data_IF_712390918809
#
_entry.id   IF_712390918809
#
_cell.length_a   1.000
_cell.length_b   1.000
_cell.length_c   1.000
_cell.angle_alpha   90.00
_cell.angle_beta   90.00
_cell.angle_gamma   90.00
#
_symmetry.space_group_name_H-M   'P 1'
#
loop_
_entity.id
_entity.type
_entity.pdbx_description
1 polymer ?
#
# COMPACT_ATOMS: atom_id res chain seq x y z
N UNK A 1 -39.69 35.78 56.19
CA UNK A 1 -39.80 34.87 54.97
C UNK A 1 -39.70 35.82 53.34
N UNK A 2 -39.19 35.31 52.64
CA UNK A 2 -38.35 35.74 51.20
C UNK A 2 -37.60 36.83 51.53
N UNK A 3 -36.40 36.82 51.57
CA UNK A 3 -35.22 37.92 51.23
C UNK A 3 -34.00 37.53 51.13
N UNK A 4 -33.68 35.92 51.84
CA UNK A 4 -32.38 34.93 51.98
C UNK A 4 -31.94 33.71 51.20
N UNK A 5 -32.86 33.90 50.03
CA UNK A 5 -31.97 32.95 49.27
C UNK A 5 -32.20 32.96 47.59
N UNK A 6 -31.37 34.20 47.52
CA UNK A 6 -30.97 34.45 46.14
C UNK A 6 -29.69 35.27 45.94
N UNK A 7 -28.32 35.12 47.32
CA UNK A 7 -27.63 34.77 47.01
C UNK A 7 -26.50 34.01 46.79
N UNK A 8 -26.81 32.63 47.73
CA UNK A 8 -25.99 31.39 46.92
C UNK A 8 -25.81 30.83 45.54
N UNK A 9 -26.94 31.24 44.63
CA UNK A 9 -26.30 30.81 43.52
C UNK A 9 -25.76 31.11 42.10
N UNK A 10 -24.89 32.57 42.58
CA UNK A 10 -24.49 32.79 41.69
C UNK A 10 -22.42 33.09 41.72
N UNK A 11 -22.57 31.90 42.95
CA UNK A 11 -20.62 31.74 43.08
C UNK A 11 -20.08 30.30 42.39
N UNK A 12 -21.14 29.45 41.76
CA UNK A 12 -20.73 28.50 41.12
C UNK A 12 -20.56 28.15 39.74
N UNK A 13 -20.00 29.46 39.25
CA UNK A 13 -19.63 29.60 37.83
C UNK A 13 -17.57 29.94 38.49
N UNK A 14 -17.22 29.74 38.99
CA UNK A 14 -15.64 29.56 38.91
C UNK A 14 -15.50 28.76 37.50
N UNK A 15 -15.12 28.97 37.12
CA UNK A 15 -14.56 28.93 35.49
C UNK A 15 -13.31 27.87 35.63
N UNK A 16 -13.83 26.87 35.43
CA UNK A 16 -12.54 25.80 34.96
C UNK A 16 -12.51 26.38 33.75
N UNK A 17 -11.39 27.14 33.60
CA UNK A 17 -10.59 27.33 32.64
C UNK A 17 -9.75 26.00 32.61
N UNK A 18 -10.53 25.14 32.01
CA UNK A 18 -10.01 23.83 31.26
C UNK A 18 -8.83 24.68 30.48
N UNK A 19 -7.65 24.78 31.02
CA UNK A 19 -6.80 24.65 29.55
C UNK A 19 -6.62 23.54 29.14
N UNK A 20 -6.97 23.84 27.90
CA UNK A 20 -7.01 23.08 26.25
C UNK A 20 -5.87 22.90 25.92
N UNK A 21 -4.98 22.72 26.73
CA UNK A 21 -3.72 22.14 26.38
C UNK A 21 -3.41 22.46 24.48
N UNK A 22 -2.73 22.97 23.87
CA UNK A 22 -2.73 22.76 23.00
C UNK A 22 -2.22 21.70 22.54
N UNK A 23 -2.94 21.46 21.40
CA UNK A 23 -2.52 20.12 20.63
C UNK A 23 -1.43 19.61 20.27
N UNK A 24 -0.51 18.78 21.14
CA UNK A 24 0.67 18.19 20.43
C UNK A 24 0.46 18.20 19.12
N UNK A 25 1.96 18.55 18.25
CA UNK A 25 1.91 18.55 16.97
C UNK A 25 3.00 17.16 16.79
N UNK A 26 2.78 16.16 16.13
CA UNK A 26 4.10 15.50 15.87
C UNK A 26 5.07 15.71 15.70
N UNK A 27 5.20 16.72 14.57
CA UNK A 27 6.73 17.21 14.13
C UNK A 27 7.34 18.39 14.29
N UNK A 28 6.90 18.86 15.87
CA UNK A 28 7.19 19.71 16.77
C UNK A 28 8.03 19.09 17.92
N UNK A 29 7.45 17.78 18.07
CA UNK A 29 8.22 16.53 18.93
C UNK A 29 9.27 15.75 18.60
N UNK A 30 9.82 15.91 18.40
CA UNK A 30 11.35 15.01 17.97
C UNK A 30 11.45 13.38 18.34
N UNK A 31 11.08 13.95 20.01
CA UNK A 31 11.19 12.03 20.89
C UNK A 31 10.22 11.11 20.30
N UNK A 32 8.72 12.13 19.81
CA UNK A 32 7.46 11.38 19.42
C UNK A 32 8.30 10.94 17.62
N UNK A 33 8.35 11.74 16.91
CA UNK A 33 8.45 11.66 15.50
C UNK A 33 9.67 10.54 15.27
N UNK A 34 10.81 10.51 15.90
CA UNK A 34 11.67 9.23 16.15
C UNK A 34 11.34 7.98 16.63
N UNK A 35 10.64 7.55 17.55
CA UNK A 35 9.57 6.98 18.33
C UNK A 35 8.47 6.29 16.94
N UNK A 36 7.75 6.94 16.27
CA UNK A 36 7.23 6.67 15.20
C UNK A 36 7.95 5.91 13.67
N UNK A 37 8.87 6.56 13.66
CA UNK A 37 9.91 6.58 12.71
C UNK A 37 10.28 5.14 13.11
N UNK A 38 11.14 5.09 13.67
CA UNK A 38 11.39 3.29 14.49
C UNK A 38 10.05 2.56 14.40
N UNK A 39 9.04 2.89 14.70
CA UNK A 39 8.33 1.91 14.82
C UNK A 39 7.55 1.62 13.15
N UNK A 40 7.77 2.77 12.57
CA UNK A 40 7.05 2.08 10.77
C UNK A 40 8.22 1.23 10.33
N UNK A 41 9.62 1.68 10.80
CA UNK A 41 10.67 0.61 10.40
C UNK A 41 10.73 -0.78 11.05
N UNK A 42 9.99 -0.74 12.28
CA UNK A 42 9.70 -1.98 12.65
C UNK A 42 8.43 -2.98 11.58
N UNK A 43 7.70 -2.16 11.50
CA UNK A 43 6.84 -2.87 10.61
C UNK A 43 7.45 -3.07 9.10
N UNK A 44 8.32 -2.64 8.59
CA UNK A 44 8.60 -2.80 7.40
C UNK A 44 9.57 -4.07 7.45
N UNK A 45 10.43 -3.96 8.62
CA UNK A 45 11.08 -5.05 8.73
C UNK A 45 10.56 -6.36 9.01
N UNK A 46 8.74 -6.92 9.67
CA UNK A 46 8.15 -7.20 10.39
C UNK A 46 8.50 -7.92 11.71
N UNK A 47 9.50 -6.75 12.46
CA UNK A 47 9.83 -6.68 13.69
C UNK A 47 8.71 -5.81 14.49
N UNK A 48 7.55 -6.85 14.77
CA UNK A 48 6.19 -6.51 15.44
C UNK A 48 6.54 -6.22 16.90
N UNK A 49 7.21 -7.64 17.27
CA UNK A 49 7.42 -7.22 18.69
C UNK A 49 8.47 -6.52 19.63
N UNK A 50 9.14 -5.75 18.57
CA UNK A 50 9.51 -4.34 18.78
C UNK A 50 9.15 -2.93 18.33
N UNK A 51 7.83 -3.16 17.95
CA UNK A 51 7.25 -2.18 17.54
C UNK A 51 6.06 -1.93 18.74
N UNK A 52 5.62 -3.13 19.19
CA UNK A 52 4.90 -2.86 20.15
C UNK A 52 5.33 -2.71 21.87
N UNK A 53 6.56 -2.85 21.87
CA UNK A 53 7.16 -2.20 23.25
C UNK A 53 7.30 -0.52 22.80
N UNK A 54 7.49 -0.08 21.33
CA UNK A 54 8.11 1.34 21.16
C UNK A 54 6.68 1.78 21.22
N UNK A 55 5.61 1.39 20.91
CA UNK A 55 4.20 1.59 20.91
C UNK A 55 3.44 2.38 22.39
N UNK A 56 3.97 1.36 23.00
CA UNK A 56 3.55 1.72 24.62
C UNK A 56 4.43 2.89 25.11
N UNK A 57 5.52 3.18 24.55
CA UNK A 57 6.15 4.79 24.88
C UNK A 57 5.55 5.40 24.45
N UNK A 58 5.32 4.94 23.03
CA UNK A 58 4.57 6.32 22.01
C UNK A 58 3.32 7.00 22.47
N UNK A 59 2.65 5.69 23.05
CA UNK A 59 1.13 5.87 23.59
C UNK A 59 1.44 7.27 24.33
N UNK A 60 2.18 6.70 26.06
CA UNK A 60 2.42 7.70 27.13
C UNK A 60 2.67 9.47 26.35
N UNK A 61 3.75 9.49 24.70
CA UNK A 61 3.86 10.63 24.73
C UNK A 61 2.73 11.71 23.67
N UNK A 62 2.04 10.64 23.31
CA UNK A 62 0.86 10.98 21.87
C UNK A 62 -0.50 10.52 22.48
N UNK A 63 -0.94 10.26 23.15
CA UNK A 63 -2.33 9.65 24.15
C UNK A 63 -3.87 9.86 23.41
N UNK A 64 -3.48 11.30 22.45
CA UNK A 64 -4.93 11.65 22.08
C UNK A 64 -4.62 12.09 20.42
N UNK A 65 -3.12 11.64 20.26
CA UNK A 65 -2.71 12.54 18.81
C UNK A 65 -3.52 11.46 17.53
N UNK A 66 -3.78 11.77 16.66
CA UNK A 66 -4.86 11.00 15.12
C UNK A 66 -3.45 10.23 15.09
N UNK A 67 -2.33 9.99 15.12
CA UNK A 67 -0.95 9.33 14.96
C UNK A 67 -1.09 8.15 15.81
N UNK A 68 -1.18 8.35 16.62
CA UNK A 68 -1.20 6.61 17.68
C UNK A 68 -2.51 5.76 17.02
N UNK A 69 -3.89 5.79 16.83
CA UNK A 69 -4.37 4.78 16.31
C UNK A 69 -4.09 4.64 14.85
N UNK A 70 -3.50 5.46 14.38
CA UNK A 70 -2.99 4.92 13.00
C UNK A 70 -2.12 4.41 12.80
N UNK A 71 -0.87 4.63 13.48
CA UNK A 71 0.51 3.34 14.02
C UNK A 71 -0.20 1.94 14.27
N UNK A 72 -1.42 1.81 15.00
CA UNK A 72 -2.16 0.61 15.51
C UNK A 72 -3.00 0.26 14.17
N UNK A 73 -3.74 0.95 13.57
CA UNK A 73 -4.26 0.45 12.24
C UNK A 73 -3.11 -0.06 11.40
N UNK A 74 -1.52 0.16 11.10
CA UNK A 74 -1.10 0.37 10.11
C UNK A 74 -0.24 -0.86 10.68
N UNK A 75 0.43 -1.36 12.10
CA UNK A 75 0.62 -2.62 12.26
C UNK A 75 -0.08 -3.79 12.33
N UNK A 76 -1.57 -3.78 12.27
CA UNK A 76 -2.64 -4.69 11.85
C UNK A 76 -2.48 -4.90 10.14
N UNK A 77 -2.32 -3.74 9.10
CA UNK A 77 -2.09 -3.99 7.98
C UNK A 77 -0.80 -4.59 7.41
N UNK A 78 0.39 -4.15 8.26
CA UNK A 78 1.90 -4.55 7.97
C UNK A 78 2.03 -5.80 8.41
N UNK A 79 1.66 -6.25 9.84
CA UNK A 79 1.71 -7.68 10.11
C UNK A 79 0.62 -9.03 9.56
N UNK A 80 -0.59 -8.26 8.73
CA UNK A 80 -1.02 -9.16 7.88
C UNK A 80 -0.82 -9.07 6.26
N UNK A 81 0.02 -8.51 6.31
CA UNK A 81 0.73 -8.25 4.63
C UNK A 81 0.88 -9.44 3.44
N UNK A 82 0.66 -9.85 2.53
CA UNK A 82 -0.79 -9.16 1.78
C UNK A 82 -1.98 -8.58 2.48
N UNK A 83 -2.71 -8.66 2.82
CA UNK A 83 -4.18 -8.09 3.61
C UNK A 83 -4.89 -9.00 3.34
N UNK A 84 -5.77 -9.82 3.63
CA UNK A 84 -6.54 -10.41 3.40
C UNK A 84 -8.01 -9.66 3.69
N UNK A 85 -8.46 -9.30 3.01
CA UNK A 85 -9.65 -7.96 2.61
C UNK A 85 -11.29 -8.91 3.33
N UNK A 86 -11.29 -10.11 2.99
CA UNK A 86 -12.19 -11.06 3.40
C UNK A 86 -12.03 -11.28 4.68
N UNK A 87 -11.27 -11.17 5.66
CA UNK A 87 -11.32 -11.41 7.06
C UNK A 87 -11.71 -10.49 7.99
N UNK A 88 -12.80 -10.68 8.21
CA UNK A 88 -13.96 -10.00 8.69
C UNK A 88 -13.47 -9.52 10.17
N UNK A 89 -12.81 -10.23 10.80
CA UNK A 89 -12.10 -9.96 12.43
C UNK A 89 -11.19 -8.54 12.00
N UNK A 90 -9.92 -8.96 11.10
CA UNK A 90 -9.51 -8.28 11.27
C UNK A 90 -9.32 -6.89 10.42
N UNK A 91 -10.24 -6.77 9.41
CA UNK A 91 -11.06 -5.76 8.99
C UNK A 91 -11.73 -4.76 9.94
N UNK A 92 -12.49 -5.50 10.92
CA UNK A 92 -12.75 -4.81 11.94
C UNK A 92 -12.28 -4.22 12.59
N UNK A 93 -11.01 -4.94 13.26
CA UNK A 93 -9.72 -4.49 14.34
C UNK A 93 -9.67 -3.57 13.60
N UNK A 94 -8.85 -3.10 12.53
CA UNK A 94 -7.99 -2.07 11.26
C UNK A 94 -8.89 -1.36 11.59
N UNK A 95 -10.41 -1.08 11.42
CA UNK A 95 -11.60 -0.46 11.03
C UNK A 95 -11.78 0.38 12.12
N UNK A 96 -11.81 -0.25 13.33
CA UNK A 96 -11.90 0.69 15.07
C UNK A 96 -11.32 1.72 14.88
N UNK A 97 -9.24 1.65 14.66
CA UNK A 97 -8.05 2.29 14.58
C UNK A 97 -8.30 3.59 13.84
N UNK A 98 -8.55 2.73 12.19
CA UNK A 98 -8.87 4.28 10.96
C UNK A 98 -9.82 5.42 11.92
N UNK A 99 -10.96 4.63 12.28
CA UNK A 99 -12.28 5.34 12.47
C UNK A 99 -11.76 6.33 13.56
N UNK A 100 -11.11 5.94 14.85
CA UNK A 100 -10.73 6.18 16.05
C UNK A 100 -9.96 7.38 15.32
N UNK A 101 -9.23 7.44 14.43
CA UNK A 101 -8.00 8.32 13.53
C UNK A 101 -8.77 9.59 12.99
N UNK A 102 -9.52 9.31 12.12
CA UNK A 102 -10.40 10.19 11.58
C UNK A 102 -11.14 10.79 12.49
N UNK A 103 -12.44 10.47 14.03
CA UNK A 103 -12.84 11.29 14.35
C UNK A 103 -11.79 12.69 15.02
N UNK A 104 -10.63 12.05 15.41
CA UNK A 104 -9.32 12.60 16.19
C UNK A 104 -9.15 14.24 15.14
N UNK A 105 -8.83 13.56 13.99
CA UNK A 105 -8.33 14.18 13.13
C UNK A 105 -9.85 15.24 12.44
N UNK A 106 -10.96 15.17 12.36
CA UNK A 106 -11.96 15.87 11.80
C UNK A 106 -12.12 16.66 13.43
N UNK A 107 -12.09 16.44 14.51
CA UNK A 107 -12.29 17.62 15.98
C UNK A 107 -11.09 18.00 15.91
N UNK A 108 -10.20 18.05 15.17
CA UNK A 108 -9.10 19.24 15.03
C UNK A 108 -9.32 19.94 14.18
N UNK A 109 -9.55 19.44 12.71
CA UNK A 109 -9.63 20.37 11.77
C UNK A 109 -10.84 21.25 11.70
N UNK A 110 -11.91 20.71 12.61
CA UNK A 110 -13.44 21.93 13.13
C UNK A 110 -12.89 22.71 13.58
N UNK A 111 -12.19 22.65 14.59
CA UNK A 111 -11.80 23.47 15.88
C UNK A 111 -9.89 24.60 14.59
N UNK A 112 -9.58 24.07 14.08
CA UNK A 112 -8.28 24.38 13.55
C UNK A 112 -8.26 24.29 11.75
N UNK A 113 -9.17 24.65 10.46
CA UNK A 113 -9.44 24.38 9.23
C UNK A 113 -7.88 24.21 8.65
N UNK A 114 -6.58 24.99 9.09
CA UNK A 114 -5.42 24.63 8.30
C UNK A 114 -4.43 23.26 9.16
N UNK A 115 -4.87 22.68 10.18
CA UNK A 115 -4.06 21.49 10.98
C UNK A 115 -3.51 20.82 10.18
N UNK A 116 -2.56 20.90 9.46
CA UNK A 116 -1.94 20.04 8.60
C UNK A 116 -1.88 18.59 8.83
N UNK A 117 -1.36 18.29 10.18
CA UNK A 117 -0.85 17.09 10.71
C UNK A 117 -2.36 16.41 10.51
N UNK A 118 -3.45 16.71 10.77
CA UNK A 118 -4.85 16.54 10.82
C UNK A 118 -5.47 16.06 9.76
N UNK A 119 -4.60 16.81 8.81
CA UNK A 119 -5.30 16.21 7.40
C UNK A 119 -4.44 15.56 6.60
N UNK A 120 -3.15 15.32 7.25
CA UNK A 120 -2.20 14.17 6.51
C UNK A 120 -2.88 12.80 7.08
N UNK A 121 -3.21 13.06 8.63
CA UNK A 121 -3.41 11.40 9.20
C UNK A 121 -5.03 11.20 8.60
N UNK A 122 -6.23 12.18 8.44
CA UNK A 122 -7.00 11.94 7.99
C UNK A 122 -7.04 11.09 6.34
N UNK A 123 -6.06 11.89 5.88
CA UNK A 123 -6.11 11.46 4.34
C UNK A 123 -5.14 9.85 4.66
N UNK A 124 -4.11 9.40 4.65
CA UNK A 124 -4.08 8.03 5.12
C UNK A 124 -4.85 7.04 5.64
N UNK A 125 -5.77 7.76 6.64
CA UNK A 125 -6.77 6.90 7.32
C UNK A 125 -8.05 6.51 6.32
N UNK A 126 -8.28 7.62 5.86
CA UNK A 126 -9.36 7.66 4.72
C UNK A 126 -9.08 6.58 3.26
N UNK A 127 -7.61 6.68 2.92
CA UNK A 127 -7.34 5.65 1.80
C UNK A 127 -6.92 4.66 2.35
N UNK A 128 -6.93 4.57 3.61
CA UNK A 128 -6.84 2.70 4.12
C UNK A 128 -8.08 1.69 4.04
N UNK A 129 -9.36 2.92 4.36
CA UNK A 129 -10.53 2.58 4.12
C UNK A 129 -11.06 2.63 2.72
N UNK A 130 -10.68 3.56 1.70
CA UNK A 130 -10.93 3.26 0.53
C UNK A 130 -10.48 2.36 0.07
N UNK A 131 -9.26 1.47 0.19
CA UNK A 131 -8.47 0.30 -0.19
C UNK A 131 -9.32 -0.92 0.25
N UNK A 132 -9.58 -0.71 1.37
CA UNK A 132 -10.46 -2.14 1.91
C UNK A 132 -11.83 -2.35 1.00
N UNK A 133 -12.43 -0.82 1.24
CA UNK A 133 -14.02 -1.09 0.41
C UNK A 133 -13.80 -1.30 -0.66
N UNK A 134 -12.74 -1.33 -1.79
CA UNK A 134 -12.65 -1.45 -3.02
C UNK A 134 -12.54 -2.86 -3.19
N UNK A 135 -11.12 -3.95 -2.56
CA UNK A 135 -10.99 -5.29 -1.81
C UNK A 135 -12.15 -6.24 -1.79
N UNK A 136 -13.15 -5.61 -0.81
CA UNK A 136 -14.36 -5.57 -0.13
C UNK A 136 -15.75 -5.69 -1.47
N UNK A 137 -15.19 -5.26 -2.49
CA UNK A 137 -16.51 -5.23 -3.55
C UNK A 137 -17.75 -3.91 -2.97
N UNK A 138 -17.54 -3.21 -2.03
CA UNK A 138 -18.29 -2.62 -1.19
C UNK A 138 -18.19 -1.00 -2.18
N UNK A 139 -18.18 -0.86 -3.49
CA UNK A 139 -18.55 -0.03 -4.36
C UNK A 139 -19.06 1.44 -4.01
N UNK A 140 -19.70 1.89 -3.52
CA UNK A 140 -20.51 3.01 -3.08
C UNK A 140 -19.70 3.46 -1.87
N UNK A 141 -19.17 2.01 -1.10
CA UNK A 141 -18.31 3.01 0.24
C UNK A 141 -16.91 3.22 -0.40
N UNK A 142 -16.41 2.71 -1.08
CA UNK A 142 -15.09 2.83 -1.61
C UNK A 142 -15.74 4.36 -2.40
N UNK A 143 -16.05 4.15 -3.35
CA UNK A 143 -15.94 5.73 -3.93
C UNK A 143 -16.50 7.02 -3.12
N UNK A 144 -17.30 7.00 -2.06
CA UNK A 144 -17.58 7.94 -0.93
C UNK A 144 -16.24 8.46 -0.10
N UNK A 145 -15.23 7.63 0.13
CA UNK A 145 -13.87 7.58 0.78
C UNK A 145 -13.13 8.21 -0.05
N UNK A 146 -12.76 7.55 -1.54
CA UNK A 146 -12.28 8.02 -2.62
C UNK A 146 -12.35 9.46 -2.89
N UNK A 147 -13.52 9.91 -2.45
CA UNK A 147 -14.05 11.60 -2.84
C UNK A 147 -13.50 12.06 -1.69
N UNK A 148 -13.45 11.86 -0.77
CA UNK A 148 -12.97 12.21 0.65
C UNK A 148 -11.18 12.44 0.22
N UNK A 149 -10.45 11.45 -0.14
CA UNK A 149 -9.53 11.11 -0.62
C UNK A 149 -8.33 12.22 -1.16
N UNK A 150 -9.35 12.23 -2.39
CA UNK A 150 -9.05 13.34 -3.55
C UNK A 150 -9.09 14.56 -2.92
N UNK A 151 -10.17 15.53 -2.43
CA UNK A 151 -10.51 16.39 -1.65
C UNK A 151 -8.90 16.66 -0.70
N UNK A 152 -8.89 15.59 0.39
CA UNK A 152 -7.34 15.59 1.17
C UNK A 152 -6.00 15.79 0.77
N UNK A 153 -6.27 15.14 -0.75
CA UNK A 153 -4.66 15.00 -1.39
C UNK A 153 -4.93 16.40 -2.22
N UNK A 154 -5.61 16.79 -2.44
CA UNK A 154 -5.69 18.23 -3.64
C UNK A 154 -5.18 19.40 -2.47
N UNK A 155 -5.79 19.51 -0.98
CA UNK A 155 -4.98 20.21 0.17
C UNK A 155 -3.68 19.78 0.15
N UNK A 156 -3.73 18.57 0.67
CA UNK A 156 -2.41 18.87 1.00
C UNK A 156 -1.30 18.95 -0.05
N UNK A 157 -1.46 19.16 -1.45
CA UNK A 157 -0.54 19.63 -2.21
C UNK A 157 0.09 21.01 -2.01
N UNK A 158 -0.79 21.50 -1.39
CA UNK A 158 -0.47 23.14 -1.16
C UNK A 158 0.06 22.98 -0.04
N UNK A 159 0.67 21.97 0.96
CA UNK A 159 1.18 21.75 2.14
C UNK A 159 2.53 20.93 1.92
N UNK A 160 3.06 20.61 0.66
CA UNK A 160 4.55 19.61 0.48
C UNK A 160 5.66 20.30 1.01
N UNK A 161 5.69 22.04 1.23
CA UNK A 161 6.85 22.12 1.79
C UNK A 161 7.07 22.31 2.87
N UNK A 162 5.64 21.92 3.71
CA UNK A 162 5.34 22.86 5.14
C UNK A 162 5.14 21.35 6.01
N UNK A 163 4.59 19.93 5.47
CA UNK A 163 4.57 19.23 5.87
C UNK A 163 5.24 18.34 5.24
N UNK A 164 6.32 17.72 4.43
CA UNK A 164 6.98 16.84 3.21
C UNK A 164 6.42 15.53 3.32
N UNK A 165 5.57 15.14 4.16
CA UNK A 165 4.86 13.86 3.81
C UNK A 165 3.82 13.90 3.08
N UNK A 166 3.02 14.83 2.87
CA UNK A 166 2.21 15.15 1.61
C UNK A 166 3.05 14.66 0.45
N UNK A 167 3.95 14.89 -0.08
CA UNK A 167 5.04 14.34 -1.12
C UNK A 167 4.47 13.36 -2.08
N UNK A 168 4.09 12.17 -0.56
CA UNK A 168 3.50 11.03 -0.92
C UNK A 168 2.63 10.83 -2.18
N UNK A 169 1.61 11.31 -1.11
CA UNK A 169 -0.09 11.56 -2.13
C UNK A 169 0.43 12.46 -2.91
N UNK A 170 1.20 13.35 -3.23
CA UNK A 170 1.07 14.26 -4.02
C UNK A 170 1.64 13.82 -5.65
N UNK A 171 2.86 12.80 -5.46
CA UNK A 171 3.43 12.20 -6.03
C UNK A 171 2.72 11.46 -6.89
N UNK A 172 1.86 10.87 -6.18
CA UNK A 172 0.56 9.28 -7.06
C UNK A 172 -0.39 9.94 -7.30
N UNK A 173 -0.77 11.21 -7.10
CA UNK A 173 -1.39 11.95 -7.88
C UNK A 173 -1.05 12.62 -9.26
N UNK A 174 -0.24 13.19 -8.97
CA UNK A 174 0.72 14.18 -10.18
C UNK A 174 1.17 13.03 -11.40
N UNK A 175 1.53 12.00 -11.06
CA UNK A 175 1.89 10.79 -11.86
C UNK A 175 0.82 10.17 -12.41
N UNK A 176 -0.26 9.29 -11.67
CA UNK A 176 -0.98 8.33 -12.17
C UNK A 176 -2.55 9.33 -12.88
N UNK A 177 -2.21 11.09 -12.51
CA UNK A 177 -3.28 11.45 -13.19
C UNK A 177 -3.39 11.60 -14.81
N UNK A 178 -1.94 11.47 -15.18
CA UNK A 178 -1.40 11.72 -16.66
C UNK A 178 -1.30 10.75 -16.92
N UNK A 179 -0.67 9.18 -16.22
CA UNK A 179 -0.58 7.59 -16.55
C UNK A 179 -1.94 7.08 -17.15
N UNK A 180 -2.63 7.48 -16.09
CA UNK A 180 -3.72 6.29 -16.43
C UNK A 180 -4.84 6.48 -17.86
N UNK A 181 -5.03 8.11 -17.79
CA UNK A 181 -5.42 8.30 -19.22
C UNK A 181 -4.73 7.94 -20.60
N UNK A 182 -3.75 7.73 -20.65
CA UNK A 182 -2.93 7.19 -21.44
C UNK A 182 -2.94 5.85 -21.97
N UNK A 183 -2.99 4.92 -20.98
CA UNK A 183 -3.24 3.54 -21.04
C UNK A 183 -4.78 3.45 -21.04
N UNK A 184 -5.91 4.03 -20.70
CA UNK A 184 -6.78 4.17 -20.69
C UNK A 184 -7.81 5.39 -21.28
N UNK A 185 -7.61 5.75 -22.23
CA UNK A 185 -8.01 6.73 -23.25
C UNK A 185 -9.38 6.97 -23.04
N UNK A 186 -10.26 6.05 -22.35
CA UNK A 186 -11.91 6.29 -22.44
C UNK A 186 -11.78 6.81 -20.87
N UNK A 187 -11.27 7.10 -20.03
CA UNK A 187 -11.59 8.25 -18.58
C UNK A 187 -11.03 9.56 -18.88
N UNK A 188 -9.89 10.01 -20.35
CA UNK A 188 -9.42 11.38 -20.65
C UNK A 188 -10.68 12.48 -20.84
N UNK A 189 -11.76 11.79 -20.92
CA UNK A 189 -12.95 13.32 -20.57
C UNK A 189 -13.40 13.45 -19.30
N UNK A 190 -13.85 12.49 -18.40
CA UNK A 190 -13.95 13.01 -17.02
C UNK A 190 -12.80 13.43 -16.16
N UNK A 191 -11.66 13.34 -16.64
CA UNK A 191 -10.46 13.71 -16.26
C UNK A 191 -10.30 15.21 -16.15
N UNK A 192 -10.64 15.75 -16.97
CA UNK A 192 -11.04 17.16 -17.48
C UNK A 192 -11.09 18.39 -16.47
N UNK A 193 -11.95 17.75 -15.60
CA UNK A 193 -12.74 18.72 -14.40
C UNK A 193 -11.64 18.70 -13.36
N UNK A 194 -10.52 18.06 -13.32
CA UNK A 194 -9.20 17.70 -12.30
C UNK A 194 -8.67 18.73 -12.57
N UNK A 195 -7.72 19.40 -11.66
CA UNK A 195 -6.29 19.71 -11.88
C UNK A 195 -5.20 18.94 -12.52
N UNK A 196 -4.50 19.41 -13.39
CA UNK A 196 -3.86 18.56 -14.19
C UNK A 196 -2.20 17.83 -13.56
N UNK A 197 -1.77 16.81 -13.65
CA UNK A 197 -0.94 16.12 -13.19
C UNK A 197 0.55 16.65 -13.67
N UNK A 198 1.54 16.14 -13.36
CA UNK A 198 3.31 16.22 -13.63
C UNK A 198 3.70 14.84 -13.36
N UNK A 199 3.82 14.24 -14.47
CA UNK A 199 4.59 12.75 -14.34
C UNK A 199 5.91 12.90 -13.33
N UNK A 200 6.81 13.86 -13.82
CA UNK A 200 8.47 14.15 -13.44
C UNK A 200 8.38 14.41 -12.58
N UNK A 201 7.81 15.67 -12.05
CA UNK A 201 7.42 15.65 -10.61
C UNK A 201 6.98 15.11 -9.77
N UNK A 202 5.87 13.90 -10.07
CA UNK A 202 5.05 12.89 -9.55
C UNK A 202 6.37 11.89 -9.26
N UNK A 203 7.27 11.55 -9.91
CA UNK A 203 8.23 10.73 -9.85
C UNK A 203 9.67 11.67 -8.78
N UNK A 204 9.56 12.39 -8.73
CA UNK A 204 10.82 13.68 -7.86
C UNK A 204 10.28 13.73 -6.58
N UNK A 205 8.81 13.71 -6.14
CA UNK A 205 8.05 13.59 -4.76
C UNK A 205 8.09 12.47 -4.25
N UNK A 206 7.81 11.66 -5.28
CA UNK A 206 7.98 9.61 -4.41
C UNK A 206 9.34 9.37 -4.45
N UNK A 207 10.39 9.81 -5.18
CA UNK A 207 12.09 9.45 -4.45
C UNK A 207 12.06 10.49 -3.08
N UNK A 208 11.63 11.95 -3.32
CA UNK A 208 11.70 12.76 -1.92
C UNK A 208 10.80 11.40 -0.56
N UNK A 209 9.61 11.09 -0.76
CA UNK A 209 9.20 10.35 0.44
C UNK A 209 9.85 8.75 0.72
N UNK A 210 10.11 8.71 -0.14
CA UNK A 210 10.97 7.17 -0.25
C UNK A 210 12.29 7.40 0.73
N UNK A 211 13.38 8.46 0.42
CA UNK A 211 14.40 9.13 1.57
C UNK A 211 13.66 9.16 2.83
N UNK A 212 12.58 10.09 3.41
CA UNK A 212 12.33 11.23 3.95
C UNK A 212 11.44 10.83 4.58
N UNK A 213 10.18 10.34 4.01
CA UNK A 213 9.23 10.19 4.74
C UNK A 213 8.93 9.18 5.82
N UNK A 214 8.22 9.43 7.11
CA UNK A 214 8.45 8.95 8.08
C UNK A 214 7.31 7.32 7.66
N UNK A 215 5.98 7.79 7.02
CA UNK A 215 4.99 6.86 7.11
C UNK A 215 4.95 5.75 5.98
N UNK A 216 5.61 6.66 4.66
CA UNK A 216 5.47 6.25 3.85
C UNK A 216 6.68 5.94 2.46
N UNK A 217 7.47 5.78 2.94
CA UNK A 217 9.07 5.36 2.69
C UNK A 217 8.96 3.96 1.86
N UNK A 218 8.74 3.30 2.38
CA UNK A 218 8.36 1.46 1.65
C UNK A 218 7.27 2.01 0.24
N UNK A 219 6.66 2.09 1.14
CA UNK A 219 5.17 2.39 0.09
C UNK A 219 5.49 3.39 -1.28
N UNK A 220 6.99 4.37 -0.91
CA UNK A 220 7.05 5.00 -1.88
C UNK A 220 7.96 4.23 -2.99
N UNK A 221 8.93 3.85 -2.66
CA UNK A 221 10.10 2.81 -2.52
C UNK A 221 8.71 1.70 -4.18
N UNK A 222 7.91 0.98 -3.41
CA UNK A 222 6.86 0.11 -4.03
C UNK A 222 6.37 0.94 -5.48
N UNK A 223 5.95 2.14 -4.83
CA UNK A 223 5.82 3.06 -6.52
C UNK A 223 6.73 3.70 -7.58
N UNK A 224 8.29 3.54 -7.16
CA UNK A 224 8.91 3.86 -7.95
C UNK A 224 9.57 2.51 -8.66
N UNK A 225 9.42 1.15 -7.82
CA UNK A 225 9.78 0.02 -8.51
C UNK A 225 9.16 -0.28 -9.52
N UNK A 226 7.27 -0.30 -9.04
CA UNK A 226 6.31 -0.29 -10.66
C UNK A 226 6.62 1.03 -11.69
N UNK A 227 6.92 2.37 -11.47
CA UNK A 227 6.45 3.32 -12.39
C UNK A 227 8.09 2.86 -13.28
N UNK A 228 9.21 2.58 -12.52
CA UNK A 228 10.43 2.44 -13.48
C UNK A 228 10.44 1.05 -14.33
N UNK A 229 9.74 -0.06 -13.66
CA UNK A 229 9.24 -1.17 -14.42
C UNK A 229 8.43 -0.74 -15.66
N UNK A 230 7.55 0.00 -15.92
CA UNK A 230 6.91 0.16 -16.59
C UNK A 230 7.25 1.12 -18.14
N UNK A 231 8.37 1.92 -17.35
CA UNK A 231 9.89 2.46 -18.19
C UNK A 231 10.48 1.57 -18.61
N UNK A 232 10.79 0.77 -18.54
CA UNK A 232 11.43 -0.61 -19.10
C UNK A 232 13.01 0.30 -18.28
N UNK A 233 13.37 1.06 -17.43
CA UNK A 233 14.38 1.72 -16.53
C UNK A 233 15.13 0.57 -15.66
N UNK A 234 16.87 0.67 -15.83
CA UNK A 234 17.32 -0.59 -14.73
C UNK A 234 17.33 0.30 -13.26
N UNK A 235 16.36 1.18 -12.96
CA UNK A 235 16.50 2.18 -11.80
C UNK A 235 15.65 1.15 -10.40
N UNK A 236 14.75 0.41 -11.89
CA UNK A 236 13.39 -0.85 -10.77
C UNK A 236 14.15 -2.21 -10.40
N UNK A 237 15.09 -2.40 -11.34
CA UNK A 237 16.00 -3.31 -10.90
C UNK A 237 16.32 -3.22 -9.43
N UNK A 238 18.25 -1.66 -9.38
CA UNK A 238 17.46 -1.57 -8.44
C UNK A 238 17.69 -0.94 -6.93
N UNK A 239 16.46 -0.37 -7.41
CA UNK A 239 15.05 -0.50 -6.34
C UNK A 239 14.78 -1.74 -5.68
N UNK A 240 14.03 -2.66 -6.29
CA UNK A 240 13.93 -4.13 -6.07
C UNK A 240 15.04 -4.84 -5.38
N UNK A 241 16.65 -4.44 -5.54
CA UNK A 241 17.85 -5.46 -4.77
C UNK A 241 17.64 -4.72 -3.64
N UNK A 242 17.83 -3.38 -3.97
CA UNK A 242 17.66 -2.42 -2.38
C UNK A 242 16.89 -2.62 -1.19
N UNK A 243 15.59 -3.17 -1.88
CA UNK A 243 13.96 -3.41 -1.25
C UNK A 243 14.66 -4.78 -0.30
N UNK A 244 14.90 -5.89 -1.30
CA UNK A 244 15.03 -7.46 -0.79
C UNK A 244 16.47 -6.92 0.83
N UNK A 245 17.22 -6.39 -0.05
CA UNK A 245 18.74 -6.27 1.05
C UNK A 245 18.69 -5.79 1.85
N UNK A 246 17.33 -4.70 2.43
CA UNK A 246 17.13 -3.60 3.31
C UNK A 246 15.68 -4.63 4.68
N UNK A 247 15.07 -5.36 3.68
CA UNK A 247 13.83 -5.78 4.40
C UNK A 247 14.26 -7.05 4.07
N UNK A 248 15.27 -8.23 4.78
CA UNK A 248 15.29 -9.19 4.39
C UNK A 248 14.88 -10.39 5.09
N UNK A 249 13.94 -9.84 5.93
CA UNK A 249 12.81 -10.59 6.82
C UNK A 249 11.26 -10.61 6.20
N UNK A 250 10.89 -9.12 5.23
CA UNK A 250 10.06 -9.07 5.02
C UNK A 250 9.51 -9.81 3.68
N UNK A 251 8.73 -10.90 3.79
CA UNK A 251 8.31 -11.99 2.93
C UNK A 251 7.46 -11.11 1.75
N UNK A 252 6.46 -10.44 1.99
CA UNK A 252 5.65 -9.52 1.17
C UNK A 252 7.17 -8.22 0.02
N UNK A 253 7.47 -7.77 0.71
CA UNK A 253 8.78 -6.30 0.24
C UNK A 253 9.07 -7.54 -0.71
N UNK A 254 9.86 -8.62 -0.41
CA UNK A 254 10.66 -9.75 -0.94
C UNK A 254 9.67 -10.26 -2.01
N UNK A 255 8.79 -10.49 -2.57
CA UNK A 255 7.87 -11.20 -3.04
C UNK A 255 7.58 -10.07 -4.25
N UNK A 256 7.15 -8.84 -3.73
CA UNK A 256 6.80 -7.96 -5.14
C UNK A 256 8.28 -7.15 -5.57
N UNK A 257 9.12 -7.48 -4.74
CA UNK A 257 10.68 -7.07 -5.70
C UNK A 257 11.38 -8.02 -6.46
N UNK A 258 10.78 -9.10 -6.50
CA UNK A 258 11.17 -10.65 -7.44
C UNK A 258 9.79 -10.15 -8.53
N UNK A 259 8.59 -10.11 -8.23
CA UNK A 259 7.78 -9.86 -9.26
C UNK A 259 8.68 -8.23 -10.20
N UNK A 260 8.98 -7.65 -9.69
CA UNK A 260 10.01 -6.58 -10.54
C UNK A 260 10.80 -7.12 -11.42
N UNK A 261 11.64 -7.84 -10.77
CA UNK A 261 13.26 -8.86 -11.06
C UNK A 261 12.51 -9.49 -12.04
N UNK A 262 11.60 -10.29 -11.90
CA UNK A 262 10.76 -11.12 -13.37
C UNK A 262 10.27 -10.57 -14.81
N UNK A 263 10.41 -9.25 -14.43
CA UNK A 263 9.80 -8.67 -15.62
C UNK A 263 11.58 -8.45 -16.19
N UNK A 264 12.76 -8.67 -15.87
CA UNK A 264 13.58 -8.50 -16.78
C UNK A 264 14.63 -10.27 -16.75
N UNK A 265 14.10 -10.93 -16.43
CA UNK A 265 14.25 -12.27 -16.56
C UNK A 265 15.62 -12.93 -16.16
N UNK A 266 15.57 -12.12 -14.62
CA UNK A 266 16.18 -12.32 -13.21
C UNK A 266 16.10 -13.69 -12.24
N UNK A 267 14.68 -14.35 -12.98
CA UNK A 267 14.49 -15.64 -11.87
C UNK A 267 15.48 -16.47 -11.91
N UNK A 268 16.63 -16.81 -12.93
CA UNK A 268 17.43 -17.82 -12.91
C UNK A 268 18.55 -17.34 -12.15
N UNK A 269 19.18 -15.94 -11.60
CA UNK A 269 20.13 -15.25 -11.12
C UNK A 269 20.22 -16.34 -10.07
N UNK A 270 21.25 -16.68 -9.62
CA UNK A 270 21.57 -17.88 -8.45
C UNK A 270 20.99 -16.79 -6.95
N UNK A 271 21.26 -15.48 -7.06
CA UNK A 271 21.25 -14.77 -5.53
C UNK A 271 19.69 -14.97 -5.45
N UNK A 272 18.86 -14.33 -6.25
CA UNK A 272 17.50 -14.45 -6.93
C UNK A 272 17.03 -15.61 -6.76
N UNK A 273 17.70 -16.50 -7.00
CA UNK A 273 16.71 -17.77 -6.57
C UNK A 273 16.81 -17.86 -4.85
N UNK A 274 17.82 -17.95 -4.13
CA UNK A 274 17.61 -18.22 -2.85
C UNK A 274 16.77 -17.00 -1.86
N UNK A 275 16.16 -15.96 -2.64
CA UNK A 275 14.93 -15.26 -2.18
C UNK A 275 14.11 -15.74 -2.47
N UNK A 276 13.60 -16.52 -3.54
CA UNK A 276 12.54 -17.24 -4.23
C UNK A 276 12.63 -18.63 -3.15
N UNK A 277 13.48 -19.46 -2.38
CA UNK A 277 13.86 -20.86 -1.82
C UNK A 277 13.27 -20.05 -0.58
N UNK A 278 13.46 -19.13 -0.13
CA UNK A 278 13.25 -18.77 1.23
C UNK A 278 11.65 -18.10 1.46
N UNK A 279 11.11 -17.71 0.51
CA UNK A 279 9.46 -17.56 0.48
C UNK A 279 8.85 -19.24 0.07
N UNK A 280 9.53 -20.26 -0.52
CA UNK A 280 9.00 -21.84 0.05
C UNK A 280 8.87 -21.95 1.08
N UNK A 281 10.06 -21.64 2.02
CA UNK A 281 9.66 -22.37 3.54
C UNK A 281 8.92 -21.38 4.61
N UNK A 282 8.26 -20.14 4.08
CA UNK A 282 7.15 -19.49 4.60
C UNK A 282 6.17 -20.27 5.01
N UNK A 283 6.07 -19.64 6.61
CA UNK A 283 4.68 -20.86 6.87
C UNK A 283 3.61 -20.25 6.68
N UNK A 284 3.37 -18.96 6.12
CA UNK A 284 2.18 -18.29 5.39
C UNK A 284 1.79 -19.00 3.97
N UNK A 285 0.39 -19.28 3.58
CA UNK A 285 0.63 -20.17 2.73
C UNK A 285 0.19 -19.71 1.62
N UNK A 286 0.59 -18.14 1.68
CA UNK A 286 0.30 -17.43 0.22
C UNK A 286 1.80 -17.10 -0.29
N UNK A 287 3.09 -17.08 0.29
CA UNK A 287 4.28 -17.28 0.53
C UNK A 287 5.02 -18.60 -0.53
N UNK A 288 4.20 -19.15 0.46
CA UNK A 288 4.77 -20.77 -0.29
C UNK A 288 4.13 -20.79 -1.66
N UNK A 289 2.64 -21.00 -2.20
CA UNK A 289 1.89 -20.66 -3.02
C UNK A 289 2.85 -19.49 -4.19
N UNK A 290 3.29 -18.43 -4.16
CA UNK A 290 4.37 -17.33 -4.48
C UNK A 290 5.29 -17.94 -5.33
N UNK A 291 6.39 -18.37 -4.33
CA UNK A 291 7.34 -19.19 -4.74
C UNK A 291 7.41 -19.88 -5.73
N UNK A 292 6.35 -21.17 -5.84
CA UNK A 292 5.74 -21.96 -6.77
C UNK A 292 5.77 -20.93 -7.99
N UNK A 293 4.22 -19.94 -7.94
CA UNK A 293 4.45 -19.36 -9.16
C UNK A 293 5.86 -18.91 -9.57
N UNK A 294 6.69 -18.17 -8.83
CA UNK A 294 8.20 -17.68 -8.94
C UNK A 294 8.69 -18.74 -10.11
N UNK A 295 8.91 -20.34 -9.26
CA UNK A 295 9.59 -21.31 -9.50
C UNK A 295 8.87 -21.74 -10.82
N UNK A 296 7.95 -21.43 -11.58
CA UNK A 296 7.35 -21.57 -12.86
C UNK A 296 7.48 -20.86 -13.55
N UNK A 297 7.59 -19.36 -13.54
CA UNK A 297 8.41 -18.32 -13.97
C UNK A 297 9.76 -18.53 -14.45
N UNK A 298 10.77 -18.89 -13.19
CA UNK A 298 11.98 -19.57 -13.68
C UNK A 298 12.26 -20.34 -14.46
N UNK A 299 11.15 -21.54 -14.28
CA UNK A 299 11.82 -22.51 -15.83
C UNK A 299 11.33 -22.21 -16.73
N UNK A 300 10.19 -21.26 -17.25
CA UNK A 300 9.51 -20.42 -18.01
C UNK A 300 10.99 -19.92 -18.97
N UNK A 301 11.50 -18.94 -18.27
CA UNK A 301 12.66 -18.05 -18.87
C UNK A 301 14.48 -18.79 -18.85
N UNK A 302 13.92 -20.32 -18.68
CA UNK A 302 15.32 -21.18 -18.42
C UNK A 302 15.04 -22.13 -20.24
N UNK A 303 13.41 -21.76 -20.63
CA UNK A 303 12.99 -22.49 -21.84
C UNK A 303 12.53 -24.29 -21.03
N UNK A 304 12.71 -24.73 -19.92
CA UNK A 304 11.58 -25.80 -19.77
C UNK A 304 10.52 -25.61 -19.45
N UNK A 305 10.00 -25.30 -20.20
CA UNK A 305 8.29 -25.23 -20.53
C UNK A 305 7.51 -26.38 -19.93
N UNK A 306 7.86 -27.83 -19.66
CA UNK A 306 7.62 -28.58 -19.22
C UNK A 306 7.38 -28.50 -18.36
N UNK A 307 8.65 -28.28 -17.21
CA UNK A 307 8.54 -27.67 -15.81
C UNK A 307 7.84 -26.51 -15.55
N UNK A 308 7.64 -25.74 -16.11
CA UNK A 308 7.02 -24.52 -15.90
C UNK A 308 5.80 -24.83 -15.58
N UNK A 309 5.22 -25.21 -16.78
CA UNK A 309 3.32 -25.77 -16.89
C UNK A 309 3.34 -26.54 -15.89
N UNK A 310 3.79 -27.62 -15.55
CA UNK A 310 3.55 -28.31 -14.46
C UNK A 310 3.42 -27.47 -12.89
N UNK A 311 4.15 -26.86 -12.52
CA UNK A 311 4.20 -26.35 -11.59
C UNK A 311 3.39 -25.02 -11.82
N UNK A 312 3.04 -24.54 -12.85
CA UNK A 312 2.34 -23.74 -12.52
C UNK A 312 0.79 -24.17 -12.56
N UNK A 313 0.19 -24.96 -13.11
CA UNK A 313 -0.80 -25.81 -13.11
C UNK A 313 -0.58 -26.49 -11.52
N UNK A 314 0.37 -26.52 -10.74
CA UNK A 314 -0.15 -27.83 -9.40
C UNK A 314 -0.80 -25.97 -8.34
N UNK A 315 0.39 -25.05 -8.64
CA UNK A 315 0.18 -23.73 -8.27
C UNK A 315 -1.56 -23.10 -8.38
N UNK A 316 -1.86 -23.13 -10.20
CA UNK A 316 -3.59 -23.01 -9.98
C UNK A 316 -4.38 -23.55 -9.19
N UNK A 317 -4.57 -24.88 -9.49
CA UNK A 317 -5.07 -26.01 -8.20
C UNK A 317 -5.36 -25.36 -7.05
N UNK A 318 -4.01 -24.60 -6.37
CA UNK A 318 -4.13 -24.02 -4.86
C UNK A 318 -4.69 -22.81 -4.51
N UNK A 319 -4.98 -22.03 -5.62
CA UNK A 319 -4.78 -20.32 -5.09
C UNK A 319 -6.22 -20.08 -4.78
N UNK A 320 -7.01 -20.68 -4.31
CA UNK A 320 -7.93 -20.30 -4.13
C UNK A 320 -8.24 -20.56 -1.93
N UNK A 321 -6.72 -21.23 -2.07
CA UNK A 321 -6.91 -21.37 -0.61
C UNK A 321 -6.22 -20.09 -0.17
N UNK A 322 -5.98 -19.07 -0.92
CA UNK A 322 -5.47 -17.72 -0.18
C UNK A 322 -6.18 -16.36 -0.65
N UNK A 323 -8.01 -16.57 -0.18
CA UNK A 323 -9.01 -15.87 -0.48
C UNK A 323 -8.20 -15.02 -1.41
N UNK A 324 -8.88 -13.48 -1.84
CA UNK A 324 -8.86 -12.29 -2.13
C UNK A 324 -7.17 -12.33 -2.52
N UNK A 325 -6.11 -13.21 -2.05
CA UNK A 325 -4.75 -12.69 -2.24
C UNK A 325 -4.73 -13.29 -3.79
N UNK A 326 -5.29 -14.40 -4.58
CA UNK A 326 -5.00 -14.91 -5.29
C UNK A 326 -5.18 -13.86 -6.02
N UNK A 327 -5.38 -12.63 -6.27
CA UNK A 327 -5.72 -11.45 -7.44
C UNK A 327 -4.05 -11.06 -7.60
N UNK A 328 -2.84 -11.42 -6.79
CA UNK A 328 -1.53 -10.96 -6.85
C UNK A 328 -0.79 -12.11 -8.03
N UNK A 329 -1.18 -13.53 -7.80
CA UNK A 329 -0.73 -14.61 -8.68
C UNK A 329 -1.49 -14.85 -9.77
N UNK A 330 -2.78 -14.67 -9.87
CA UNK A 330 -3.52 -15.08 -11.20
C UNK A 330 -3.21 -14.47 -12.34
N UNK A 331 -2.54 -13.32 -12.50
CA UNK A 331 -2.32 -12.64 -13.59
C UNK A 331 -1.11 -13.23 -14.62
N UNK A 332 0.05 -13.81 -13.41
CA UNK A 332 1.31 -14.56 -13.82
C UNK A 332 0.97 -15.61 -13.95
N UNK A 333 0.57 -16.82 -13.45
CA UNK A 333 0.12 -18.11 -13.80
C UNK A 333 -0.90 -17.95 -14.93
N UNK A 334 -2.43 -17.32 -15.06
CA UNK A 334 -2.64 -17.15 -16.29
C UNK A 334 -2.10 -16.79 -17.76
N UNK A 335 -1.35 -15.61 -17.49
CA UNK A 335 -0.44 -15.26 -18.73
C UNK A 335 0.33 -16.58 -19.13
N UNK A 336 1.88 -17.02 -18.31
CA UNK A 336 2.49 -17.92 -18.55
C UNK A 336 1.58 -18.96 -19.11
N UNK A 337 0.74 -19.64 -18.12
CA UNK A 337 0.15 -20.74 -19.02
C UNK A 337 -0.39 -20.46 -20.50
N UNK A 338 -1.12 -19.69 -20.50
CA UNK A 338 -1.45 -19.27 -22.02
C UNK A 338 -0.34 -19.19 -22.58
N UNK A 339 0.77 -18.50 -22.57
CA UNK A 339 1.83 -18.85 -23.10
C UNK A 339 2.31 -20.19 -23.64
N UNK A 340 2.20 -20.76 -22.47
CA UNK A 340 3.14 -22.18 -23.21
C UNK A 340 1.75 -23.09 -23.96
N UNK A 341 0.51 -23.37 -24.13
CA UNK A 341 -0.39 -23.82 -24.26
C UNK A 341 0.05 -23.12 -26.03
N UNK A 342 0.73 -21.79 -26.57
CA UNK A 342 0.31 -21.43 -27.53
C UNK A 342 1.71 -21.97 -28.14
N UNK A 343 2.70 -22.63 -27.15
CA UNK A 343 4.36 -23.10 -27.65
C UNK A 343 3.62 -24.09 -28.20
N UNK A 344 2.67 -24.84 -27.42
CA UNK A 344 2.30 -26.31 -27.66
C UNK A 344 1.46 -26.27 -28.88
N UNK A 345 1.08 -25.41 -29.68
CA UNK A 345 -0.36 -25.74 -30.66
C UNK A 345 -1.55 -25.74 -29.74
N UNK A 346 -2.02 -26.20 -28.29
CA UNK A 346 -3.08 -25.88 -28.10
C UNK A 346 -3.72 -24.73 -27.92
N UNK A 347 -4.56 -25.00 -29.13
CA UNK A 347 -5.70 -23.61 -29.62
C UNK A 347 -6.55 -23.38 -28.09
N UNK A 348 -7.55 -25.03 -27.92
CA UNK A 348 -8.62 -24.42 -26.64
C UNK A 348 -8.31 -24.31 -25.30
N UNK A 349 -6.85 -24.66 -25.14
CA UNK A 349 -6.08 -24.14 -23.71
C UNK A 349 -5.88 -22.91 -24.01
N UNK A 350 -5.16 -22.30 -24.76
CA UNK A 350 -4.72 -21.10 -25.19
C UNK A 350 -5.59 -20.33 -24.99
N UNK A 351 -7.02 -20.56 -25.37
CA UNK A 351 -8.05 -19.51 -25.54
C UNK A 351 -8.79 -19.29 -24.31
N UNK A 352 -8.83 -20.48 -23.02
CA UNK A 352 -9.05 -20.15 -22.04
C UNK A 352 -8.69 -19.37 -21.34
N UNK A 353 -6.89 -19.56 -21.07
CA UNK A 353 -6.20 -19.22 -20.33
C UNK A 353 -5.72 -17.51 -20.36
N UNK A 354 -5.96 -16.91 -22.19
CA UNK A 354 -6.18 -15.85 -22.24
C UNK A 354 -7.43 -14.87 -21.82
N UNK A 355 -8.70 -15.38 -21.67
CA UNK A 355 -9.64 -15.26 -21.25
C UNK A 355 -9.33 -15.00 -19.61
N UNK A 356 -8.91 -15.97 -18.95
CA UNK A 356 -8.13 -15.70 -17.53
C UNK A 356 -7.70 -14.59 -17.02
N UNK A 357 -6.48 -14.49 -18.19
CA UNK A 357 -5.41 -13.19 -17.75
C UNK A 357 -6.15 -12.16 -18.08
N UNK A 358 -6.45 -12.21 -19.33
CA UNK A 358 -7.56 -10.46 -19.62
C UNK A 358 -8.80 -9.98 -18.54
N UNK A 359 -8.98 -10.67 -17.97
CA UNK A 359 -10.15 -10.57 -16.52
C UNK A 359 -9.59 -10.26 -15.10
N UNK A 360 -8.03 -10.32 -15.25
CA UNK A 360 -6.90 -9.81 -13.95
C UNK A 360 -6.31 -8.57 -14.24
N UNK A 361 -6.08 -7.83 -13.47
CA UNK A 361 -5.02 -6.53 -13.47
C UNK A 361 -4.14 -6.14 -14.67
N UNK A 362 -3.46 -7.12 -14.39
CA UNK A 362 -2.16 -7.30 -15.04
C UNK A 362 -2.02 -8.14 -16.37
N UNK A 363 -2.74 -9.15 -16.79
CA UNK A 363 -2.76 -9.87 -17.67
C UNK A 363 -2.10 -9.44 -19.22
N UNK A 364 -3.08 -8.64 -19.33
CA UNK A 364 -2.66 -8.26 -20.70
C UNK A 364 -1.14 -7.53 -20.86
N UNK A 365 -0.65 -6.51 -20.07
CA UNK A 365 0.71 -6.54 -19.96
C UNK A 365 1.26 -7.89 -19.59
N UNK A 366 1.19 -8.43 -18.94
CA UNK A 366 2.39 -9.98 -18.82
C UNK A 366 1.96 -10.66 -20.07
N UNK A 367 1.36 -11.09 -21.13
CA UNK A 367 1.16 -11.85 -22.21
C UNK A 367 1.73 -10.75 -22.94
N UNK A 368 1.44 -9.09 -23.53
CA UNK A 368 2.34 -8.78 -24.26
C UNK A 368 4.01 -8.75 -23.94
N UNK A 369 4.22 -8.78 -23.05
CA UNK A 369 5.91 -8.97 -22.38
C UNK A 369 6.24 -9.83 -22.40
N UNK A 370 5.49 -11.04 -22.36
CA UNK A 370 5.83 -12.52 -23.05
C UNK A 370 5.92 -12.86 -24.11
N UNK A 371 4.63 -12.36 -25.11
CA UNK A 371 5.01 -12.47 -26.59
C UNK A 371 6.47 -11.67 -26.99
N UNK A 372 6.54 -10.16 -26.69
CA UNK A 372 7.57 -9.51 -27.07
C UNK A 372 9.05 -10.53 -27.02
N UNK A 373 9.34 -10.91 -25.60
CA UNK A 373 10.50 -12.06 -25.04
C UNK A 373 10.71 -13.19 -25.98
N UNK A 374 9.99 -13.57 -26.51
CA UNK A 374 9.79 -14.86 -27.83
C UNK A 374 10.03 -14.38 -29.38
N UNK A 375 10.21 -13.18 -29.54
CA UNK A 375 10.50 -12.55 -30.56
C UNK A 375 12.08 -11.83 -30.78
#
# INVERSE_FOLDING_TARGET
MLRTLYISLLFLFLLSKSTAQTPKMLWENDDALNIASEIMDCYYHWNFKKADSLLVRYEVMMPKHPSLPLLKALEIYWENSPFDYQNDETVEKMFLHINRCITISESRISKNKYDKEATYFMLLAKSLKARAYNYRGATWKAVNEAKAVYNLTRKGMGYTEELPEFNFSSGIYNYYREFYPEKHPIYKPFLTFFPSGNKDLGVKQLVYSMKSSVFASAEAQKYLMWIYSHTNSQKSVTLAKDMISKYDDNEWLIFESLLVLSNYNMLSDSIINLEILKLSDSKNNFFSLSSKMLLGMKYYEMQDFSQSKKILLETEDKIDQISTRKTYLQPYIFSYLKSIYELEGNQELMKKYQKMASNTMYGDEIMARLYASRQ
#
